data_IF_632232880365
#
_entry.id   IF_632232880365
#
_cell.length_a   1.000
_cell.length_b   1.000
_cell.length_c   1.000
_cell.angle_alpha   90.00
_cell.angle_beta   90.00
_cell.angle_gamma   90.00
#
_symmetry.space_group_name_H-M   'P 1'
#
loop_
_entity.id
_entity.type
_entity.pdbx_description
1 polymer ?
#
# COMPACT_ATOMS: atom_id res chain seq x y z
N UNK A 1 -11.33 2.56 9.28
CA UNK A 1 -12.66 2.64 8.06
C UNK A 1 -13.54 2.01 8.23
N UNK A 2 -14.73 1.98 8.39
CA UNK A 2 -16.33 1.12 8.37
C UNK A 2 -15.71 0.71 6.77
N UNK A 3 -15.46 -0.25 6.30
CA UNK A 3 -16.06 -1.17 4.69
C UNK A 3 -17.23 -1.21 4.82
N UNK A 4 -18.14 -0.86 3.51
CA UNK A 4 -19.76 -1.19 2.81
C UNK A 4 -19.52 -2.66 3.32
N UNK A 5 -21.09 -3.25 4.00
CA UNK A 5 -20.67 -4.86 4.06
C UNK A 5 -20.27 -5.67 2.81
N UNK A 6 -20.93 -5.01 1.77
CA UNK A 6 -20.61 -5.74 0.15
C UNK A 6 -19.27 -5.32 0.30
N UNK A 7 -18.33 -4.88 0.45
CA UNK A 7 -16.89 -4.50 0.18
C UNK A 7 -16.34 -5.72 0.85
N UNK A 8 -16.60 -5.21 2.49
CA UNK A 8 -16.36 -6.57 3.17
C UNK A 8 -16.13 -7.70 2.60
N UNK A 9 -17.63 -8.06 2.65
CA UNK A 9 -17.73 -9.90 2.13
C UNK A 9 -17.41 -9.77 0.69
N UNK A 10 -16.60 -9.00 -0.43
CA UNK A 10 -15.66 -9.25 -1.28
C UNK A 10 -14.66 -9.63 -0.79
N UNK A 11 -14.20 -8.96 0.34
CA UNK A 11 -12.27 -9.08 0.31
C UNK A 11 -12.51 -10.93 1.27
N UNK A 12 -13.70 -11.05 2.10
CA UNK A 12 -13.45 -12.41 3.07
C UNK A 12 -14.16 -13.19 1.97
N UNK A 13 -14.59 -13.35 0.58
CA UNK A 13 -15.02 -14.29 -0.30
C UNK A 13 -13.34 -14.35 -0.97
N UNK A 14 -12.65 -13.60 -1.33
CA UNK A 14 -11.28 -13.89 -1.71
C UNK A 14 -10.15 -14.26 -0.96
N UNK A 15 -10.70 -14.11 0.67
CA UNK A 15 -9.56 -14.74 1.84
C UNK A 15 -10.33 -16.56 1.95
N UNK A 16 -11.28 -16.77 1.70
CA UNK A 16 -12.12 -18.02 1.92
C UNK A 16 -11.91 -18.81 0.23
N UNK A 17 -11.68 -18.17 -0.50
CA UNK A 17 -10.95 -18.72 -1.58
C UNK A 17 -9.88 -19.35 -1.83
N UNK A 18 -8.75 -18.35 -1.30
CA UNK A 18 -7.28 -18.39 -0.77
C UNK A 18 -6.98 -19.86 -0.15
N UNK A 19 -7.61 -19.69 1.26
CA UNK A 19 -7.80 -20.76 2.16
C UNK A 19 -7.96 -22.31 1.47
N UNK A 20 -9.55 -21.93 0.33
CA UNK A 20 -10.04 -23.44 -0.28
C UNK A 20 -8.33 -23.87 -1.08
N UNK A 21 -7.23 -22.93 -1.83
CA UNK A 21 -6.91 -23.35 -2.78
C UNK A 21 -5.81 -23.70 -2.07
N UNK A 22 -5.19 -23.23 -0.77
CA UNK A 22 -4.43 -23.70 -0.19
C UNK A 22 -4.59 -25.39 -0.13
N UNK A 23 -5.80 -25.74 1.02
CA UNK A 23 -5.98 -26.75 1.07
C UNK A 23 -6.01 -27.68 0.00
N UNK A 24 -6.95 -27.42 -0.97
CA UNK A 24 -6.10 -28.20 -2.51
C UNK A 24 -4.87 -28.70 -2.83
N UNK A 25 -4.02 -27.33 -2.70
CA UNK A 25 -2.76 -27.17 -2.93
C UNK A 25 -2.05 -28.83 -1.91
N UNK A 26 -2.30 -28.82 -0.80
CA UNK A 26 -1.68 -29.38 0.51
C UNK A 26 -2.49 -30.70 0.35
N UNK A 27 -3.91 -31.09 0.01
CA UNK A 27 -4.07 -32.44 -0.09
C UNK A 27 -3.61 -32.95 -1.55
N UNK A 28 -3.10 -32.78 -2.34
CA UNK A 28 -2.83 -33.00 -3.66
C UNK A 28 -1.09 -33.17 -3.54
N UNK A 29 -0.28 -32.74 -2.35
CA UNK A 29 1.20 -32.79 -2.41
C UNK A 29 0.98 -34.22 -1.27
N UNK A 30 -0.44 -34.19 -0.24
CA UNK A 30 -0.21 -34.83 0.23
C UNK A 30 -0.32 -36.62 0.02
N UNK A 31 -1.11 -36.55 -1.05
CA UNK A 31 -1.48 -37.60 -1.99
C UNK A 31 -0.40 -38.10 -2.69
N UNK A 32 0.56 -36.97 -3.22
CA UNK A 32 1.64 -37.11 -3.95
C UNK A 32 2.80 -38.17 -3.45
N UNK A 33 2.80 -37.72 -1.84
CA UNK A 33 3.92 -38.21 -0.85
C UNK A 33 3.38 -39.17 -0.44
N UNK A 34 2.26 -39.88 0.14
CA UNK A 34 1.79 -41.09 0.20
C UNK A 34 2.10 -42.16 -0.45
N UNK A 35 2.12 -41.71 -2.31
CA UNK A 35 2.31 -42.86 -2.97
C UNK A 35 3.96 -42.83 -2.98
N UNK A 36 4.68 -41.77 -2.82
CA UNK A 36 6.17 -41.73 -3.18
C UNK A 36 7.03 -42.24 -2.28
N UNK A 37 6.25 -42.11 -0.95
CA UNK A 37 7.25 -42.67 0.84
C UNK A 37 5.86 -43.54 1.41
N UNK A 38 5.83 -44.43 0.63
CA UNK A 38 3.93 -44.98 2.13
C UNK A 38 3.97 -45.06 3.68
N UNK A 39 5.99 -45.01 3.99
CA UNK A 39 5.90 -44.56 5.29
C UNK A 39 5.49 -43.59 5.72
N UNK A 40 5.78 -42.49 5.37
CA UNK A 40 4.43 -41.44 5.73
C UNK A 40 3.34 -41.18 5.92
N UNK A 41 2.41 -42.10 5.39
CA UNK A 41 1.07 -42.23 5.43
C UNK A 41 0.95 -43.03 6.70
N UNK A 42 2.12 -43.95 7.14
CA UNK A 42 2.08 -45.04 8.04
C UNK A 42 1.85 -43.97 9.05
N UNK A 43 3.38 -43.28 9.21
CA UNK A 43 3.53 -42.59 10.08
C UNK A 43 2.06 -41.10 10.74
N UNK A 44 1.11 -40.49 9.67
CA UNK A 44 0.48 -40.04 10.21
C UNK A 44 -1.09 -40.85 10.34
N UNK A 45 -0.90 -42.21 10.38
CA UNK A 45 -1.65 -43.32 11.20
C UNK A 45 -1.50 -43.23 12.51
N UNK A 46 -0.41 -43.63 12.45
CA UNK A 46 -0.14 -43.44 14.12
C UNK A 46 -0.04 -42.49 15.01
N UNK A 47 0.16 -41.34 14.69
CA UNK A 47 0.12 -39.87 15.01
C UNK A 47 -1.25 -39.66 15.41
N UNK A 48 -2.30 -39.88 14.10
CA UNK A 48 -3.80 -39.74 14.87
C UNK A 48 -3.78 -40.65 15.48
N UNK A 49 -3.85 -41.77 16.11
CA UNK A 49 -4.18 -42.85 16.77
C UNK A 49 -3.29 -42.22 18.18
N UNK A 50 -2.36 -41.83 18.27
CA UNK A 50 -1.66 -41.46 19.58
C UNK A 50 -2.49 -39.82 20.00
N UNK A 51 -2.86 -39.24 19.12
CA UNK A 51 -3.41 -37.73 19.34
C UNK A 51 -5.04 -38.06 20.23
N UNK A 52 -5.56 -38.97 19.30
CA UNK A 52 -6.84 -39.40 19.55
C UNK A 52 -6.97 -39.79 21.18
N UNK A 53 -6.09 -40.84 21.69
CA UNK A 53 -5.23 -41.43 22.87
C UNK A 53 -5.30 -40.07 23.81
N UNK A 54 -4.25 -39.28 23.43
CA UNK A 54 -4.27 -37.91 24.19
C UNK A 54 -5.31 -37.23 24.50
N UNK A 55 -5.80 -37.22 23.69
CA UNK A 55 -7.65 -36.10 23.30
C UNK A 55 -8.10 -36.38 24.60
N UNK A 56 -8.73 -38.14 24.85
CA UNK A 56 -8.90 -38.98 25.54
C UNK A 56 -8.67 -38.72 26.94
N UNK A 57 -7.70 -39.27 27.02
CA UNK A 57 -7.01 -39.19 28.18
C UNK A 57 -6.98 -37.83 28.80
N UNK A 58 -6.72 -36.64 28.40
CA UNK A 58 -7.36 -35.10 28.66
C UNK A 58 -8.51 -35.10 29.20
N UNK A 59 -9.39 -35.69 28.56
CA UNK A 59 -10.74 -35.78 28.97
C UNK A 59 -11.30 -36.63 30.53
N UNK A 60 -10.42 -37.68 30.43
CA UNK A 60 -10.89 -38.44 31.63
C UNK A 60 -10.14 -37.81 32.69
N UNK A 61 -9.27 -37.14 32.58
CA UNK A 61 -8.88 -36.46 33.59
C UNK A 61 -7.20 -37.42 34.32
N UNK A 62 -7.07 -38.15 33.46
CA UNK A 62 -5.45 -39.07 33.63
C UNK A 62 -4.54 -38.17 32.81
N UNK A 63 -3.44 -38.00 33.96
CA UNK A 63 -2.10 -37.47 33.61
C UNK A 63 -1.18 -37.96 33.65
N UNK A 64 -1.65 -39.70 33.74
CA UNK A 64 -0.19 -40.47 33.63
C UNK A 64 -0.22 -40.56 32.44
N UNK A 65 1.26 -41.01 31.78
CA UNK A 65 1.56 -41.30 30.39
C UNK A 65 1.25 -39.96 29.23
N UNK A 66 1.20 -38.81 29.57
CA UNK A 66 0.82 -37.53 28.67
C UNK A 66 2.51 -37.40 27.88
N UNK A 67 3.43 -37.14 28.50
CA UNK A 67 4.85 -37.41 28.53
C UNK A 67 5.29 -38.31 27.36
N UNK A 68 4.79 -39.21 27.52
CA UNK A 68 5.47 -40.46 26.75
C UNK A 68 4.28 -40.30 25.56
N UNK A 69 3.54 -40.07 25.27
CA UNK A 69 2.78 -39.35 24.17
C UNK A 69 2.69 -38.25 23.61
N UNK A 70 3.38 -37.19 24.14
CA UNK A 70 4.11 -36.21 23.43
C UNK A 70 5.37 -37.08 23.06
N UNK A 71 6.46 -37.45 23.80
CA UNK A 71 7.85 -38.05 23.03
C UNK A 71 7.86 -38.95 22.27
N UNK A 72 6.96 -40.25 22.14
CA UNK A 72 6.22 -40.72 21.06
C UNK A 72 5.54 -39.72 19.83
N UNK A 73 4.90 -38.84 19.63
CA UNK A 73 4.71 -37.95 18.67
C UNK A 73 5.83 -37.26 18.10
N UNK A 74 6.64 -36.82 19.02
CA UNK A 74 7.59 -35.96 18.65
C UNK A 74 8.83 -36.72 17.72
N UNK A 75 9.15 -38.13 18.13
CA UNK A 75 9.57 -38.88 17.60
C UNK A 75 9.17 -38.78 16.08
N UNK A 76 8.18 -39.56 15.83
CA UNK A 76 7.25 -39.63 14.46
C UNK A 76 7.33 -38.29 13.91
N UNK A 77 6.91 -37.47 14.00
CA UNK A 77 7.30 -35.86 13.39
C UNK A 77 8.56 -35.78 12.63
N UNK A 78 9.64 -36.03 13.73
CA UNK A 78 11.05 -35.75 13.62
C UNK A 78 10.99 -36.97 12.70
N UNK A 79 11.21 -38.30 12.30
CA UNK A 79 11.08 -39.33 11.07
C UNK A 79 10.53 -39.06 9.88
N UNK A 80 9.20 -38.26 10.00
CA UNK A 80 8.65 -37.66 8.86
C UNK A 80 8.85 -36.75 8.53
N UNK A 81 9.74 -35.72 8.70
CA UNK A 81 10.45 -35.04 8.54
C UNK A 81 11.86 -35.32 7.73
N UNK A 82 12.78 -36.12 8.26
CA UNK A 82 13.60 -36.64 7.87
C UNK A 82 13.42 -37.36 6.31
N UNK A 83 12.53 -38.51 6.18
CA UNK A 83 11.91 -39.01 5.18
C UNK A 83 11.64 -38.31 3.99
N UNK A 84 11.13 -36.85 4.18
CA UNK A 84 10.70 -35.51 3.39
C UNK A 84 12.46 -35.31 2.66
N UNK A 85 13.51 -34.69 3.98
CA UNK A 85 14.51 -34.49 3.50
C UNK A 85 15.25 -35.37 2.65
N UNK A 86 15.27 -36.22 3.08
CA UNK A 86 16.13 -37.52 2.00
C UNK A 86 15.77 -37.87 0.63
N UNK A 87 14.43 -37.47 0.10
CA UNK A 87 13.56 -37.10 -0.62
C UNK A 87 13.37 -35.81 -1.66
N UNK A 88 14.69 -35.10 -1.17
CA UNK A 88 14.27 -33.89 -1.94
C UNK A 88 13.14 -33.07 -1.54
N UNK A 89 12.48 -33.27 -0.51
CA UNK A 89 11.21 -32.55 -0.72
C UNK A 89 11.81 -31.40 0.35
N UNK A 90 11.68 -29.98 0.64
CA UNK A 90 11.14 -29.24 1.92
C UNK A 90 10.50 -29.70 3.34
N UNK A 91 11.08 -29.57 4.20
CA UNK A 91 10.61 -30.16 5.51
C UNK A 91 9.12 -29.38 5.87
N UNK A 92 8.89 -27.93 4.99
CA UNK A 92 7.35 -27.52 4.79
C UNK A 92 6.49 -27.87 3.75
N UNK A 93 6.75 -29.25 3.20
CA UNK A 93 6.06 -29.38 2.25
C UNK A 93 4.75 -30.14 2.00
N UNK A 94 4.30 -30.55 3.57
CA UNK A 94 3.18 -30.96 4.15
C UNK A 94 2.40 -29.73 5.00
N UNK A 95 2.81 -28.34 4.77
CA UNK A 95 2.10 -27.50 5.62
C UNK A 95 1.12 -26.58 4.74
N UNK A 96 0.44 -25.93 5.26
CA UNK A 96 -0.77 -24.91 4.52
C UNK A 96 0.63 -23.57 3.99
N UNK A 97 0.12 -23.61 2.54
CA UNK A 97 0.76 -22.87 1.86
C UNK A 97 0.34 -21.43 2.21
N UNK A 98 0.53 -20.84 3.06
CA UNK A 98 -0.19 -19.72 3.37
C UNK A 98 0.63 -18.10 2.48
N UNK A 99 -0.51 -17.34 2.18
CA UNK A 99 -0.15 -16.53 1.37
C UNK A 99 0.20 -15.24 2.44
N UNK A 100 -0.21 -15.10 3.32
CA UNK A 100 0.22 -14.03 4.84
C UNK A 100 0.54 -15.09 5.99
N UNK A 101 2.05 -15.45 6.42
CA UNK A 101 2.05 -16.14 7.11
C UNK A 101 1.65 -15.81 8.59
N UNK A 102 1.32 -14.08 8.71
CA UNK A 102 1.03 -13.60 10.03
C UNK A 102 -0.56 -14.05 10.20
N UNK A 103 -1.57 -14.10 9.42
CA UNK A 103 -2.55 -13.98 9.47
C UNK A 103 -3.01 -15.80 9.21
N UNK A 104 -2.14 -16.39 8.52
CA UNK A 104 -2.57 -17.49 8.14
C UNK A 104 -4.00 -17.27 6.72
N UNK A 105 -4.06 -16.25 6.47
CA UNK A 105 -5.04 -16.04 5.10
C UNK A 105 -6.17 -15.96 6.20
N UNK A 106 -6.44 -15.84 7.69
CA UNK A 106 -8.11 -15.31 8.15
C UNK A 106 -7.99 -13.68 7.82
N UNK A 107 -7.17 -12.77 7.44
CA UNK A 107 -7.08 -11.66 7.31
C UNK A 107 -6.99 -11.12 8.81
N UNK A 108 -7.39 -11.34 10.04
CA UNK A 108 -7.11 -11.10 11.43
C UNK A 108 -5.55 -11.70 11.99
N UNK A 109 -5.67 -11.26 13.05
CA UNK A 109 -4.80 -11.55 14.09
C UNK A 109 -5.38 -11.24 15.25
N UNK A 110 -5.91 -12.25 16.18
CA UNK A 110 -6.89 -12.35 17.27
C UNK A 110 -7.86 -11.33 16.52
N UNK A 111 -8.19 -10.32 17.34
CA UNK A 111 -9.46 -8.94 16.95
C UNK A 111 -9.01 -8.22 16.36
N UNK A 112 -7.85 -8.15 15.63
CA UNK A 112 -7.17 -7.09 15.11
C UNK A 112 -7.02 -7.01 13.58
N UNK A 113 -7.78 -6.73 12.38
CA UNK A 113 -7.09 -6.44 10.83
C UNK A 113 -5.93 -6.66 10.74
N UNK A 114 -5.37 -7.55 10.13
CA UNK A 114 -4.24 -8.16 9.39
C UNK A 114 -3.63 -6.71 8.62
N UNK A 115 -2.59 -7.08 8.55
CA UNK A 115 -1.63 -5.62 7.46
C UNK A 115 -2.06 -6.09 5.66
N UNK A 116 -2.39 -7.53 5.95
CA UNK A 116 -2.88 -8.06 4.54
C UNK A 116 -4.30 -7.01 4.01
N UNK A 117 -5.49 -7.41 5.25
CA UNK A 117 -6.39 -7.19 5.25
C UNK A 117 -6.73 -5.92 5.20
N UNK A 118 -5.72 -4.91 5.91
CA UNK A 118 -5.69 -3.55 5.46
C UNK A 118 -5.23 -3.45 3.77
N UNK A 119 -4.21 -3.53 3.16
CA UNK A 119 -3.92 -3.92 2.09
C UNK A 119 -4.89 -3.99 1.20
N UNK A 120 -5.77 -5.15 1.16
CA UNK A 120 -7.33 -5.60 0.69
C UNK A 120 -8.19 -4.39 0.61
N UNK A 121 -8.82 -3.58 1.52
CA UNK A 121 -9.33 -2.45 1.69
C UNK A 121 -8.88 -1.14 1.17
N UNK A 122 -7.47 -1.17 1.03
CA UNK A 122 -7.45 -0.03 0.21
C UNK A 122 -6.94 -0.50 -1.36
N UNK A 123 -7.00 -1.46 -1.90
CA UNK A 123 -6.83 -2.02 -3.18
C UNK A 123 -8.56 -2.17 -3.52
N UNK A 124 -9.45 -2.41 -2.80
CA UNK A 124 -10.69 -2.39 -3.10
C UNK A 124 -11.12 -0.92 -3.44
N UNK A 125 -10.63 0.03 -2.92
CA UNK A 125 -10.94 1.69 -3.25
C UNK A 125 -10.21 2.10 -4.36
N UNK A 126 -9.04 1.54 -4.54
CA UNK A 126 -8.53 1.96 -5.58
C UNK A 126 -8.78 1.54 -6.79
N UNK A 127 -9.36 0.55 -7.43
CA UNK A 127 -10.31 -0.21 -8.63
C UNK A 127 -10.92 0.87 -8.98
N UNK A 128 -11.03 2.12 -9.05
CA UNK A 128 -12.16 2.73 -9.67
C UNK A 128 -11.03 3.41 -10.63
N UNK A 129 -9.61 3.80 -9.90
CA UNK A 129 -9.27 4.50 -11.10
C UNK A 129 -8.16 3.84 -11.72
N UNK A 130 -8.01 2.27 -11.93
CA UNK A 130 -6.56 1.90 -12.58
C UNK A 130 -5.25 2.11 -12.28
N UNK A 131 -5.40 2.75 -10.87
CA UNK A 131 -4.16 3.14 -10.04
C UNK A 131 -2.78 2.72 -9.95
N UNK A 132 -3.49 1.02 -9.81
CA UNK A 132 -2.46 -0.04 -9.44
C UNK A 132 -1.60 -0.38 -10.40
N UNK A 133 -2.38 -0.05 -11.77
CA UNK A 133 -1.72 -0.61 -12.99
C UNK A 133 -0.35 0.72 -13.38
N UNK A 134 -0.46 1.40 -13.14
CA UNK A 134 0.28 2.93 -13.35
C UNK A 134 1.25 2.84 -12.19
N UNK A 135 0.57 2.69 -10.68
CA UNK A 135 2.54 2.68 -9.92
C UNK A 135 2.88 1.43 -9.97
N UNK A 136 2.75 0.75 -10.60
CA UNK A 136 3.84 -0.62 -11.17
C UNK A 136 4.45 -0.33 -11.99
N UNK A 137 4.43 0.91 -13.06
CA UNK A 137 5.08 1.38 -13.99
C UNK A 137 5.89 2.69 -13.59
N UNK A 138 5.37 3.43 -12.38
CA UNK A 138 5.79 4.90 -12.13
C UNK A 138 5.70 4.86 -10.68
N UNK A 139 7.10 4.01 -10.03
CA UNK A 139 7.76 3.84 -9.09
C UNK A 139 9.28 4.51 -9.08
N UNK A 140 10.12 4.05 -7.89
CA UNK A 140 11.33 5.08 -7.28
C UNK A 140 12.34 4.00 -8.32
N UNK A 141 11.81 2.59 -8.87
CA UNK A 141 12.96 2.17 -9.68
C UNK A 141 13.06 2.01 -10.78
N UNK A 142 12.34 2.83 -11.43
CA UNK A 142 11.83 3.90 -12.88
C UNK A 142 11.91 4.89 -12.82
N UNK A 143 12.02 5.77 -11.74
CA UNK A 143 12.74 7.41 -12.06
C UNK A 143 14.43 7.22 -12.66
N UNK A 144 14.11 8.50 -13.75
CA UNK A 144 15.36 8.34 -14.36
C UNK A 144 15.77 9.71 -14.83
N UNK A 145 17.15 10.01 -13.99
CA UNK A 145 17.57 11.54 -14.16
C UNK A 145 18.12 11.50 -15.49
N UNK A 146 17.60 11.04 -16.53
CA UNK A 146 18.78 11.45 -18.14
C UNK A 146 17.78 11.76 -18.48
N UNK A 147 16.44 12.21 -18.13
CA UNK A 147 15.72 13.37 -18.68
C UNK A 147 15.59 15.01 -18.32
N UNK A 148 16.59 14.69 -17.13
CA UNK A 148 17.16 16.44 -16.70
C UNK A 148 18.23 16.80 -17.10
N UNK A 149 18.55 17.89 -17.51
CA UNK A 149 20.14 18.43 -18.03
C UNK A 149 21.26 18.85 -17.01
N UNK A 150 22.65 18.25 -17.31
CA UNK A 150 23.97 18.64 -16.65
C UNK A 150 23.96 20.12 -16.58
N UNK A 151 23.87 20.76 -17.71
CA UNK A 151 24.37 21.83 -18.18
C UNK A 151 23.50 23.35 -17.96
N UNK A 152 22.19 22.89 -17.84
CA UNK A 152 21.13 24.40 -17.79
C UNK A 152 21.27 24.51 -16.25
N UNK A 153 21.37 25.11 -16.24
CA UNK A 153 21.89 26.22 -14.48
C UNK A 153 20.38 27.25 -14.57
N UNK A 154 19.48 26.73 -13.25
CA UNK A 154 18.75 28.15 -12.75
C UNK A 154 19.29 29.05 -12.38
N UNK A 155 19.03 30.23 -12.81
CA UNK A 155 19.87 31.35 -12.33
C UNK A 155 19.51 31.80 -10.69
N UNK A 156 18.61 31.22 -10.28
CA UNK A 156 18.69 31.78 -9.09
C UNK A 156 19.28 31.04 -8.11
N UNK A 157 19.17 29.93 -8.54
CA UNK A 157 19.80 28.48 -7.44
C UNK A 157 21.34 28.46 -7.75
N UNK A 158 21.54 28.25 -8.87
CA UNK A 158 22.88 27.56 -9.64
C UNK A 158 22.89 26.43 -9.77
N UNK A 159 21.00 25.65 -9.55
CA UNK A 159 21.40 24.16 -9.61
C UNK A 159 20.84 24.23 -11.16
N UNK A 160 22.11 22.87 -11.46
CA UNK A 160 21.45 22.00 -12.50
C UNK A 160 19.52 21.40 -12.57
N UNK A 161 19.27 21.13 -13.90
CA UNK A 161 18.03 20.80 -13.60
C UNK A 161 17.91 19.18 -12.99
N UNK A 162 19.08 18.31 -13.21
CA UNK A 162 19.59 17.26 -12.64
C UNK A 162 19.83 17.30 -11.26
N UNK A 163 20.51 18.53 -10.63
CA UNK A 163 20.61 18.26 -9.16
C UNK A 163 19.23 18.94 -8.63
N UNK A 164 18.38 19.59 -9.43
CA UNK A 164 17.17 19.82 -8.77
C UNK A 164 16.25 18.68 -8.43
N UNK A 165 16.19 18.14 -9.54
CA UNK A 165 15.44 16.38 -9.24
C UNK A 165 15.96 15.65 -8.72
N UNK A 166 17.34 15.30 -8.85
CA UNK A 166 18.14 14.73 -7.07
C UNK A 166 17.58 14.95 -6.19
N UNK A 167 17.16 16.11 -5.57
CA UNK A 167 17.03 17.03 -4.35
C UNK A 167 15.86 16.36 -4.38
N UNK A 168 14.89 16.30 -4.89
CA UNK A 168 13.38 16.46 -4.95
C UNK A 168 13.28 15.03 -4.30
N UNK A 169 13.80 14.16 -5.20
CA UNK A 169 14.11 12.38 -5.48
C UNK A 169 14.50 12.29 -3.79
N UNK A 170 15.45 12.80 -3.37
CA UNK A 170 16.22 12.39 -2.41
C UNK A 170 14.89 12.97 -1.04
N UNK A 171 14.44 14.09 -1.28
CA UNK A 171 13.41 14.57 -0.19
C UNK A 171 11.97 13.40 -0.58
N UNK A 172 11.61 13.20 -1.83
CA UNK A 172 10.40 12.06 -1.32
C UNK A 172 11.01 10.79 -1.13
N UNK A 173 12.35 10.36 -1.24
CA UNK A 173 12.75 9.00 -0.45
C UNK A 173 12.88 9.30 0.98
N UNK A 174 13.02 10.53 1.59
CA UNK A 174 13.51 10.99 2.87
C UNK A 174 11.66 10.95 3.50
N UNK A 175 10.90 11.41 2.57
CA UNK A 175 9.43 11.27 3.10
C UNK A 175 9.30 10.08 3.55
N UNK A 176 9.14 9.10 2.62
CA UNK A 176 8.41 7.58 2.93
C UNK A 176 9.16 7.22 3.64
N UNK A 177 10.76 6.97 4.22
CA UNK A 177 11.57 6.97 4.87
C UNK A 177 10.61 7.48 6.64
N UNK A 178 10.62 8.69 6.37
CA UNK A 178 10.39 9.21 7.63
C UNK A 178 8.75 9.42 8.19
N UNK A 179 8.03 8.36 7.63
CA UNK A 179 6.48 8.80 7.32
C UNK A 179 5.83 8.33 8.70
N UNK A 180 6.29 7.23 9.43
CA UNK A 180 5.46 7.02 10.60
C UNK A 180 6.02 7.91 11.92
N UNK A 181 7.35 8.78 11.48
CA UNK A 181 7.94 9.08 12.86
C UNK A 181 8.01 10.71 12.44
N UNK A 182 7.28 11.11 11.64
CA UNK A 182 7.35 12.95 11.35
C UNK A 182 6.20 13.14 10.49
N UNK A 183 5.77 14.17 11.48
CA UNK A 183 4.48 14.54 9.78
C UNK A 183 4.82 15.47 9.28
N UNK A 184 5.08 15.49 8.11
CA UNK A 184 5.10 16.32 6.57
C UNK A 184 4.56 16.46 5.62
N UNK A 185 4.25 17.28 5.21
CA UNK A 185 3.72 18.16 3.97
C UNK A 185 4.81 17.54 2.77
N UNK A 186 4.02 17.74 1.32
CA UNK A 186 5.07 17.89 0.57
C UNK A 186 4.07 19.24 -0.53
N UNK A 187 4.80 19.81 -1.28
CA UNK A 187 4.27 20.76 -2.23
C UNK A 187 5.35 20.55 -3.00
N UNK A 188 4.62 20.16 -4.31
CA UNK A 188 5.62 19.78 -5.84
C UNK A 188 4.87 20.80 -6.89
N UNK A 189 5.78 21.92 -7.06
CA UNK A 189 5.80 22.90 -8.45
C UNK A 189 6.68 22.91 -9.48
N UNK A 190 6.53 23.29 -10.52
CA UNK A 190 6.72 23.52 -11.93
C UNK A 190 6.78 23.38 -12.83
N UNK A 191 7.15 23.49 -14.14
CA UNK A 191 6.16 23.61 -15.53
C UNK A 191 5.87 22.14 -16.00
N UNK A 192 5.08 22.16 -16.83
CA UNK A 192 4.47 21.05 -17.22
C UNK A 192 5.33 20.00 -17.93
N UNK A 193 5.39 18.69 -17.15
CA UNK A 193 5.98 17.60 -17.52
C UNK A 193 6.99 17.44 -17.02
N UNK A 194 7.42 17.90 -16.32
CA UNK A 194 8.94 17.87 -15.33
C UNK A 194 8.87 16.22 -14.33
N UNK A 195 7.82 15.82 -14.04
CA UNK A 195 7.63 14.47 -13.01
C UNK A 195 6.87 14.89 -12.02
N UNK A 196 6.62 16.15 -11.59
CA UNK A 196 5.42 15.91 -10.17
C UNK A 196 4.85 14.95 -10.29
N UNK A 197 3.89 14.36 -10.58
CA UNK A 197 3.30 13.65 -11.30
C UNK A 197 3.70 11.87 -11.21
N UNK A 198 4.84 11.99 -11.20
CA UNK A 198 5.81 10.76 -11.37
C UNK A 198 5.99 10.25 -9.78
N UNK A 199 6.83 11.27 -9.57
CA UNK A 199 7.39 11.27 -8.29
C UNK A 199 6.24 11.47 -7.29
N UNK A 200 4.82 11.83 -7.37
CA UNK A 200 3.96 11.54 -6.08
C UNK A 200 3.49 10.33 -6.60
N UNK A 201 3.43 9.45 -7.54
CA UNK A 201 3.57 8.17 -7.70
C UNK A 201 3.99 7.07 -6.86
N UNK A 202 5.43 8.06 -7.09
CA UNK A 202 6.52 6.79 -6.64
C UNK A 202 6.30 7.15 -5.08
N UNK A 203 5.94 8.30 -4.53
CA UNK A 203 5.94 7.97 -3.28
C UNK A 203 4.44 7.46 -2.52
N UNK A 204 3.33 7.32 -3.37
CA UNK A 204 2.43 6.44 -3.46
C UNK A 204 2.44 5.31 -3.46
N UNK A 205 3.34 4.38 -4.16
CA UNK A 205 3.77 3.07 -4.32
C UNK A 205 4.28 2.08 -2.97
N UNK A 206 5.14 3.08 -2.67
CA UNK A 206 6.01 2.58 -1.50
C UNK A 206 4.79 2.75 -0.20
N UNK A 207 4.29 3.86 0.22
CA UNK A 207 3.16 3.76 1.05
C UNK A 207 2.07 2.74 1.11
N UNK A 208 1.35 2.62 0.18
CA UNK A 208 0.64 1.87 -0.15
C UNK A 208 1.24 0.04 0.03
N UNK A 209 2.26 -0.09 -0.49
CA UNK A 209 2.83 -1.37 -0.18
C UNK A 209 3.76 -1.63 1.12
N UNK A 210 3.89 -0.49 2.17
CA UNK A 210 3.55 -0.26 3.05
C UNK A 210 2.31 -0.30 4.39
N UNK A 211 1.25 -0.74 3.25
CA UNK A 211 -0.19 -0.49 3.83
C UNK A 211 -0.53 0.44 4.90
N UNK A 212 -0.19 1.96 4.11
CA UNK A 212 -0.52 2.82 4.53
C UNK A 212 -2.12 3.52 3.81
N UNK A 213 -2.89 3.87 4.38
CA UNK A 213 -3.86 4.56 3.33
C UNK A 213 -3.52 6.06 2.88
N UNK A 214 -3.31 5.56 1.34
CA UNK A 214 -3.07 6.77 0.60
C UNK A 214 -4.32 7.06 -0.57
N UNK A 215 -4.53 8.48 -0.36
CA UNK A 215 -5.93 8.73 -1.35
C UNK A 215 -5.38 9.52 -2.14
N UNK A 216 -5.44 9.33 -3.76
CA UNK A 216 -4.73 9.83 -4.84
C UNK A 216 -6.22 10.52 -5.59
N UNK A 217 -6.27 11.62 -5.72
CA UNK A 217 -7.02 12.34 -6.57
C UNK A 217 -6.38 13.96 -7.69
N UNK A 218 -6.50 13.64 -9.24
CA UNK A 218 -6.72 14.97 -9.24
C UNK A 218 -7.27 15.56 -8.81
N UNK A 219 -7.15 17.64 -8.75
CA UNK A 219 -7.43 18.40 -8.25
C UNK A 219 -9.43 18.62 -8.93
N UNK A 220 -9.63 17.93 -10.30
CA UNK A 220 -10.48 18.31 -10.19
C UNK A 220 -11.79 17.00 -9.82
N UNK A 221 -11.25 15.77 -9.82
CA UNK A 221 -11.65 14.73 -8.78
C UNK A 221 -12.07 14.64 -7.61
N UNK A 222 -11.10 15.57 -6.57
CA UNK A 222 -11.58 16.31 -5.28
C UNK A 222 -12.42 16.91 -5.57
N UNK A 223 -12.67 18.26 -6.16
CA UNK A 223 -13.32 18.62 -6.06
C UNK A 223 -15.00 18.74 -6.56
N UNK A 224 -15.09 17.45 -7.14
CA UNK A 224 -16.08 16.95 -8.13
C UNK A 224 -16.77 16.17 -6.47
N UNK A 225 -15.46 15.41 -6.15
CA UNK A 225 -16.35 14.43 -4.57
C UNK A 225 -16.44 15.59 -3.27
N UNK A 226 -16.03 16.47 -3.06
CA UNK A 226 -16.37 17.67 -1.99
C UNK A 226 -17.66 18.48 -2.70
N UNK A 227 -17.96 18.63 -3.81
CA UNK A 227 -19.15 19.21 -4.40
C UNK A 227 -20.13 18.41 -4.32
N UNK A 228 -20.28 17.25 -4.51
CA UNK A 228 -21.52 15.94 -4.46
C UNK A 228 -22.04 15.58 -3.02
N UNK A 229 -21.21 16.04 -1.66
CA UNK A 229 -21.67 15.53 -0.36
C UNK A 229 -22.31 16.95 0.28
N UNK A 230 -22.60 17.97 -0.65
CA UNK A 230 -22.92 19.06 0.06
C UNK A 230 -24.46 19.05 -0.49
N UNK A 231 -24.87 18.07 -1.61
CA UNK A 231 -26.01 18.16 -2.25
C UNK A 231 -26.89 16.50 -1.55
N UNK A 232 -26.08 16.07 -1.12
CA UNK A 232 -26.77 14.49 -0.41
C UNK A 232 -27.29 14.70 0.98
N UNK A 233 -28.15 14.53 1.75
CA UNK A 233 -27.93 14.53 2.81
C UNK A 233 -27.46 13.52 3.85
N UNK A 234 -26.81 12.68 3.09
CA UNK A 234 -26.13 11.21 3.65
C UNK A 234 -24.77 12.34 3.42
N UNK A 235 -23.89 12.09 4.46
CA UNK A 235 -22.37 12.47 4.43
C UNK A 235 -22.06 11.12 3.56
N UNK A 236 -21.46 11.06 2.47
CA UNK A 236 -20.80 10.05 1.61
C UNK A 236 -19.40 10.22 2.11
N UNK A 237 -19.14 8.24 2.11
CA UNK A 237 -18.06 7.68 3.34
C UNK A 237 -17.05 8.49 2.24
N UNK A 238 -17.15 8.66 1.12
CA UNK A 238 -16.28 9.13 0.14
C UNK A 238 -15.20 10.61 1.23
N UNK A 239 -15.88 11.48 1.96
CA UNK A 239 -15.62 12.70 2.40
C UNK A 239 -14.50 12.31 3.96
N UNK A 240 -14.70 11.12 4.58
CA UNK A 240 -14.42 10.86 5.82
C UNK A 240 -13.02 10.55 4.97
N UNK A 241 -12.72 9.90 4.12
CA UNK A 241 -11.32 9.45 3.71
C UNK A 241 -10.47 10.29 3.08
N UNK A 242 -10.82 11.35 2.55
CA UNK A 242 -10.03 12.33 2.49
C UNK A 242 -9.51 13.23 3.50
N UNK A 243 -10.33 13.51 4.69
CA UNK A 243 -9.51 14.03 6.07
C UNK A 243 -8.29 12.80 6.45
N UNK A 244 -9.01 11.54 6.27
CA UNK A 244 -8.37 10.54 7.36
C UNK A 244 -7.82 9.49 6.94
N UNK A 245 -7.31 9.64 5.66
CA UNK A 245 -6.42 8.73 4.71
C UNK A 245 -4.80 9.50 5.52
N UNK A 246 -3.88 8.47 5.47
CA UNK A 246 -2.91 8.93 6.07
C UNK A 246 -2.10 9.43 5.08
N UNK A 247 -2.03 9.58 4.27
CA UNK A 247 -1.67 10.32 3.14
C UNK A 247 -2.66 10.79 1.42
N UNK A 248 -2.94 12.15 1.60
CA UNK A 248 -3.63 12.66 0.64
C UNK A 248 -2.87 13.66 -0.39
N UNK A 249 -2.90 13.10 -1.73
CA UNK A 249 -2.30 13.41 -2.85
C UNK A 249 -3.35 14.09 -3.30
N UNK A 250 -3.19 15.19 -3.99
CA UNK A 250 -4.18 16.16 -4.84
C UNK A 250 -2.83 16.68 -5.99
N UNK A 251 -3.60 15.92 -7.21
CA UNK A 251 -2.61 16.35 -8.39
C UNK A 251 -2.75 16.98 -9.39
N UNK A 252 -1.57 18.16 -9.75
CA UNK A 252 -2.18 19.23 -11.21
C UNK A 252 -3.28 20.17 -10.46
N UNK A 253 -2.81 20.45 -9.25
CA UNK A 253 -4.13 21.74 -9.00
C UNK A 253 -3.39 22.96 -9.81
N UNK A 254 -5.01 23.76 -10.09
CA UNK A 254 -4.85 24.62 -10.87
C UNK A 254 -5.07 24.56 -12.21
N UNK A 255 -5.55 23.00 -12.47
CA UNK A 255 -6.07 22.93 -14.17
C UNK A 255 -7.68 22.83 -14.05
N UNK A 256 -8.38 23.05 -12.91
CA UNK A 256 -10.07 22.86 -13.02
C UNK A 256 -10.54 24.25 -12.88
N UNK A 257 -11.31 24.58 -13.36
CA UNK A 257 -12.35 25.52 -12.83
C UNK A 257 -12.26 26.58 -11.38
N UNK A 258 -11.56 27.09 -11.30
CA UNK A 258 -11.32 27.84 -9.66
C UNK A 258 -12.94 28.87 -9.95
N UNK A 259 -12.94 28.59 -8.44
CA UNK A 259 -13.78 29.53 -8.13
C UNK A 259 -14.20 29.94 -6.65
N UNK A 260 -14.85 30.43 -6.15
CA UNK A 260 -14.97 30.43 -4.20
C UNK A 260 -15.42 29.37 -3.42
N UNK A 261 -15.94 28.26 -4.09
CA UNK A 261 -16.24 27.26 -3.84
C UNK A 261 -15.05 26.33 -3.47
N UNK A 262 -14.16 26.17 -4.61
CA UNK A 262 -12.79 25.19 -4.56
C UNK A 262 -12.07 26.27 -4.12
N UNK A 263 -11.95 27.28 -3.62
CA UNK A 263 -10.70 27.83 -3.51
C UNK A 263 -10.98 27.64 -1.42
N UNK A 264 -12.54 27.66 -1.00
CA UNK A 264 -12.60 27.22 0.69
C UNK A 264 -13.08 25.69 0.60
N UNK A 265 -12.96 25.26 -0.05
CA UNK A 265 -12.57 23.73 0.02
C UNK A 265 -11.77 23.23 0.17
N UNK A 266 -10.34 24.02 -0.89
CA UNK A 266 -9.21 23.54 -0.50
C UNK A 266 -8.85 24.06 0.74
N UNK A 267 -8.98 25.06 1.20
CA UNK A 267 -8.66 25.61 2.44
C UNK A 267 -8.83 24.93 3.70
N UNK A 268 -10.07 24.55 3.71
CA UNK A 268 -10.97 23.68 4.07
C UNK A 268 -9.80 22.37 4.78
N UNK A 269 -9.64 21.54 3.46
CA UNK A 269 -9.05 20.45 3.16
C UNK A 269 -7.90 20.47 4.01
N UNK A 270 -7.10 21.51 3.57
CA UNK A 270 -5.60 21.52 4.25
C UNK A 270 -5.63 21.43 5.50
N UNK A 271 -6.60 22.29 6.36
CA UNK A 271 -6.59 23.06 7.39
C UNK A 271 -6.93 21.50 8.64
N UNK A 272 -8.17 21.29 8.02
CA UNK A 272 -8.13 19.95 8.85
C UNK A 272 -7.41 19.00 8.66
N UNK A 273 -6.66 18.78 7.91
CA UNK A 273 -5.74 17.63 7.70
C UNK A 273 -4.61 18.03 8.30
N UNK A 274 -3.56 19.44 8.71
CA UNK A 274 -2.95 19.90 9.15
C UNK A 274 -3.15 19.51 10.65
N UNK A 275 -4.68 19.96 10.88
CA UNK A 275 -4.54 19.44 12.35
C UNK A 275 -4.53 18.24 12.90
N UNK A 276 -5.37 17.10 12.07
CA UNK A 276 -5.40 15.95 12.44
C UNK A 276 -3.54 15.47 12.22
N UNK A 277 -2.77 16.24 11.71
CA UNK A 277 -1.68 15.73 11.10
C UNK A 277 -1.60 14.86 10.39
N UNK A 278 -2.62 14.44 9.23
CA UNK A 278 -2.76 13.45 7.93
C UNK A 278 -1.64 14.62 7.10
N UNK A 279 -1.04 13.63 6.41
CA UNK A 279 -0.03 14.21 5.58
C UNK A 279 -0.38 14.40 4.24
N UNK A 280 -0.16 15.55 3.46
CA UNK A 280 -0.70 15.72 1.97
C UNK A 280 0.63 16.26 1.26
N UNK A 281 -0.08 15.58 0.03
CA UNK A 281 1.00 15.97 -1.41
C UNK A 281 0.32 16.88 -1.76
N UNK A 282 0.62 18.09 -2.62
CA UNK A 282 0.35 19.22 -3.74
C UNK A 282 1.11 18.80 -4.97
N UNK A 283 0.56 19.04 -5.91
CA UNK A 283 1.40 19.24 -7.57
C UNK A 283 0.45 19.79 -8.04
N UNK A 284 1.48 21.03 -8.74
CA UNK A 284 1.05 22.26 -9.18
C UNK A 284 1.78 22.17 -10.42
N UNK A 285 1.38 23.28 -11.52
CA UNK A 285 2.33 23.98 -12.68
C UNK A 285 1.85 25.29 -12.57
N UNK A 286 1.33 26.00 -11.54
CA UNK A 286 1.00 27.34 -11.32
C UNK A 286 2.27 27.82 -10.85
N UNK A 287 3.17 29.02 -11.16
CA UNK A 287 3.75 29.58 -10.55
C UNK A 287 3.28 29.81 -9.36
N UNK A 288 4.27 30.04 -7.94
CA UNK A 288 3.95 30.42 -6.78
C UNK A 288 3.45 32.03 -6.40
N UNK A 289 3.71 32.91 -7.73
CA UNK A 289 3.25 34.35 -8.01
C UNK A 289 1.77 34.57 -8.01
N UNK A 290 1.49 33.31 -8.52
CA UNK A 290 -0.26 32.91 -9.11
C UNK A 290 -0.85 32.65 -8.58
N UNK A 291 -0.29 31.92 -6.88
CA UNK A 291 -1.08 30.90 -6.64
C UNK A 291 -2.01 31.38 -5.72
N UNK A 292 -1.73 32.78 -5.08
CA UNK A 292 -2.25 33.11 -3.75
C UNK A 292 -3.48 33.92 -5.05
N UNK A 293 -3.70 34.39 -6.06
CA UNK A 293 -4.33 35.13 -6.72
C UNK A 293 -5.74 34.13 -7.37
N UNK A 294 -5.12 32.70 -7.65
CA UNK A 294 -6.02 31.34 -7.92
C UNK A 294 -6.81 31.23 -6.39
N UNK A 295 -5.93 30.78 -5.29
CA UNK A 295 -6.73 30.20 -4.11
C UNK A 295 -7.23 31.09 -2.97
N UNK A 296 -6.58 32.35 -3.29
CA UNK A 296 -6.57 33.14 -1.84
C UNK A 296 -5.24 32.75 -1.14
N UNK A 297 -4.66 34.28 -0.65
CA UNK A 297 -3.55 34.91 0.63
C UNK A 297 -3.44 33.41 1.96
N UNK A 298 -4.81 33.31 2.01
CA UNK A 298 -4.95 31.97 3.58
C UNK A 298 -4.49 30.99 2.68
N UNK A 299 -4.57 30.44 1.76
CA UNK A 299 -4.60 29.37 1.57
C UNK A 299 -3.03 29.01 1.55
N UNK A 300 -1.86 29.91 0.36
CA UNK A 300 -1.19 29.94 0.57
C UNK A 300 -0.16 29.99 1.67
N UNK A 301 -0.71 30.80 2.31
CA UNK A 301 0.31 31.30 3.42
C UNK A 301 -0.14 29.81 4.14
N UNK A 302 -1.54 28.81 4.96
CA UNK A 302 -0.85 27.55 4.84
C UNK A 302 -0.29 26.90 4.48
N UNK A 303 0.14 27.08 3.40
CA UNK A 303 0.83 26.28 2.34
C UNK A 303 2.58 26.50 2.76
N UNK A 304 2.72 27.73 2.49
CA UNK A 304 4.48 28.01 2.80
C UNK A 304 4.59 27.98 4.26
N UNK A 305 3.85 28.15 5.33
CA UNK A 305 4.30 27.74 6.16
C UNK A 305 4.32 26.42 7.02
N UNK A 306 3.42 25.37 6.08
CA UNK A 306 3.46 24.06 6.74
C UNK A 306 3.96 22.80 5.63
N UNK A 307 4.22 22.91 4.49
CA UNK A 307 4.70 22.27 3.55
C UNK A 307 5.62 22.56 3.38
N UNK A 308 6.76 21.49 3.22
CA UNK A 308 7.92 21.36 2.44
C UNK A 308 8.05 21.89 0.48
N UNK A 309 8.50 22.76 0.28
CA UNK A 309 8.20 23.06 -1.10
C UNK A 309 9.49 22.50 -2.11
N UNK A 310 8.95 21.44 -2.54
CA UNK A 310 9.47 21.05 -4.24
C UNK A 310 9.58 21.28 -5.13
N UNK A 311 10.48 22.50 -5.68
CA UNK A 311 10.44 22.35 -7.05
C UNK A 311 11.38 21.14 -7.85
N UNK A 312 10.61 21.13 -9.14
CA UNK A 312 10.62 20.30 -10.63
C UNK A 312 11.38 21.34 -11.39
N UNK A 313 11.89 21.20 -12.25
CA UNK A 313 12.46 21.85 -13.77
C UNK A 313 12.96 21.07 -14.46
N UNK A 314 13.37 21.25 -15.74
CA UNK A 314 13.48 20.60 -16.32
C UNK A 314 12.24 20.67 -18.36
N UNK A 315 12.74 19.97 -19.42
CA UNK A 315 12.03 19.78 -20.23
C UNK A 315 10.63 19.01 -20.07
N UNK A 316 9.83 19.32 -20.93
CA UNK A 316 9.02 18.12 -21.11
C UNK A 316 8.67 16.44 -20.79
N UNK A 317 9.02 15.66 -20.31
CA UNK A 317 9.79 14.68 -20.27
C UNK A 317 8.90 13.66 -21.69
N UNK A 318 7.46 13.99 -21.64
CA UNK A 318 6.35 13.03 -22.16
C UNK A 318 7.30 13.56 -24.08
N UNK A 319 6.89 14.84 -23.88
CA UNK A 319 8.12 15.35 -25.47
C UNK A 319 9.03 14.48 -26.11
N UNK A 320 10.41 14.71 -24.66
CA UNK A 320 11.33 13.92 -24.80
C UNK A 320 11.42 12.57 -25.36
N UNK A 321 10.42 11.52 -25.04
CA UNK A 321 10.32 10.40 -24.71
C UNK A 321 9.84 10.07 -26.20
N UNK A 322 9.13 11.48 -27.22
CA UNK A 322 8.43 10.88 -28.44
C UNK A 322 9.57 11.32 -29.24
N UNK A 323 10.79 11.82 -28.60
CA UNK A 323 11.73 12.62 -29.82
C UNK A 323 12.98 11.70 -29.65
N UNK A 324 13.21 11.07 -28.09
CA UNK A 324 14.54 10.31 -28.45
C UNK A 324 14.35 8.91 -28.67
N UNK A 325 12.66 8.32 -29.39
CA UNK A 325 12.63 7.09 -30.23
C UNK A 325 12.02 6.10 -28.58
N UNK A 326 10.40 5.62 -28.45
CA UNK A 326 10.42 5.00 -27.40
C UNK A 326 11.57 3.67 -27.11
N UNK A 327 12.26 3.63 -26.46
CA UNK A 327 13.06 2.23 -26.21
C UNK A 327 12.14 1.59 -24.91
#
# INVERSE_FOLDING_TARGET
MPLQNYQYDTIMREYSKTQSQNRRILEERTQEIYKKIPRIHEIDEEVATLSAKKARALLSGESSGLEDLKAAISLLSQERNALLVCNSYPEDYLELPYKCPVCQDTGYVGSQKCTCFKKAEIELLYTKYNLKEILKKENFDHFSFDYYSDTMKNEATGLTERETARRAYDIARGFVRNFDSSFENLFLYGDTGVGKTFLSHCIAHDLLESAHCVMYFSAFDLFELLADSKFSRDKTEGQEFVFDSDLLIIDDLGTELTNSFVSSQLFLCINERIMRRKSTIISTNLKLENFSDTYSERTFSRIASNYRMVKLEGKDIRIQKIFLGGK
#
